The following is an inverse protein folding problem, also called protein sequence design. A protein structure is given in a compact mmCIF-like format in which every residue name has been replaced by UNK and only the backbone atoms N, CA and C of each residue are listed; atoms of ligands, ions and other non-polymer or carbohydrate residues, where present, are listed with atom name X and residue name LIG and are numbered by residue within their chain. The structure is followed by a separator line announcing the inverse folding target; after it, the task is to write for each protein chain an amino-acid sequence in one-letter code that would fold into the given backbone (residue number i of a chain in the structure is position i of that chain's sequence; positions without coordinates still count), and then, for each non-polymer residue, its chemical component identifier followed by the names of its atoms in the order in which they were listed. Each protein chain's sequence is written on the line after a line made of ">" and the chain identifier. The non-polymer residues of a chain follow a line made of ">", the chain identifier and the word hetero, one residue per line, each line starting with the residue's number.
data_IF_928591557705
#
_entry.id   IF_928591557705
#
_cell.length_a   1.000
_cell.length_b   1.000
_cell.length_c   1.000
_cell.angle_alpha   90.00
_cell.angle_beta   90.00
_cell.angle_gamma   90.00
#
_symmetry.space_group_name_H-M   'P 1'
#
loop_
_entity.id
_entity.type
_entity.pdbx_description
1 polymer ?
#
# COMPACT_ATOMS: atom_id res chain seq x y z
N UNK A 1 10.35 -10.61 19.05
CA UNK A 1 10.05 -9.26 18.90
C UNK A 1 9.15 -9.27 17.75
N UNK A 2 7.89 -9.01 17.78
CA UNK A 2 6.82 -8.96 16.85
C UNK A 2 7.28 -7.48 15.74
N UNK A 3 7.39 -8.21 14.59
CA UNK A 3 7.46 -7.57 13.88
C UNK A 3 6.61 -6.71 13.16
N UNK A 4 7.08 -5.15 13.27
CA UNK A 4 5.93 -4.13 12.88
C UNK A 4 5.64 -4.60 11.20
N UNK A 5 4.42 -4.89 11.15
CA UNK A 5 3.53 -5.40 10.29
C UNK A 5 3.44 -4.27 9.00
N UNK A 6 3.97 -3.80 7.78
CA UNK A 6 3.23 -2.58 7.05
C UNK A 6 2.17 -3.18 6.54
N UNK A 7 1.54 -4.46 6.25
CA UNK A 7 0.11 -4.64 5.89
C UNK A 7 -1.04 -4.39 6.01
N UNK A 8 -0.92 -3.78 7.20
CA UNK A 8 -2.54 -2.93 7.76
C UNK A 8 -2.48 -1.74 7.12
N UNK A 9 -1.31 -0.88 6.56
CA UNK A 9 -1.00 0.12 6.62
C UNK A 9 -0.95 0.25 5.11
N UNK A 10 -0.84 -0.52 4.02
CA UNK A 10 -0.71 -0.58 2.33
C UNK A 10 -2.60 -0.81 2.48
N UNK A 11 -3.38 -1.67 3.17
CA UNK A 11 -4.45 -1.49 3.18
C UNK A 11 -5.45 -0.55 3.55
N UNK A 12 -4.69 0.60 4.85
CA UNK A 12 -5.66 1.31 4.89
C UNK A 12 -4.86 2.66 4.21
N UNK A 13 -3.98 3.01 3.05
CA UNK A 13 -3.80 3.45 2.70
C UNK A 13 -4.95 3.32 1.03
N UNK A 14 -5.18 1.89 0.70
CA UNK A 14 -6.28 1.50 0.10
C UNK A 14 -7.63 1.88 -0.09
N UNK A 15 -8.29 1.70 1.24
CA UNK A 15 -9.19 2.02 1.33
C UNK A 15 -9.41 3.50 1.69
N UNK A 16 -8.32 4.41 2.24
CA UNK A 16 -8.61 5.81 1.89
C UNK A 16 -8.35 6.39 0.96
N UNK A 17 -8.09 6.10 -0.36
CA UNK A 17 -8.31 6.01 -1.49
C UNK A 17 -9.43 5.95 -2.16
N UNK A 18 -9.76 4.81 -2.11
CA UNK A 18 -11.68 4.30 -2.34
C UNK A 18 -12.39 5.12 -1.96
N UNK A 19 -12.31 6.03 -0.76
CA UNK A 19 -12.99 6.58 -0.01
C UNK A 19 -12.64 8.24 -0.58
N UNK A 20 -11.88 9.04 -1.97
CA UNK A 20 -11.30 9.23 -2.16
C UNK A 20 -10.52 10.29 -0.94
N UNK A 21 -9.83 9.97 -0.19
CA UNK A 21 -9.69 10.84 0.96
C UNK A 21 -8.01 10.65 0.81
N UNK A 22 -7.12 11.39 -0.85
CA UNK A 22 -5.88 10.91 -1.14
C UNK A 22 -5.04 12.05 -0.10
N UNK A 23 -5.60 12.60 0.91
CA UNK A 23 -4.41 13.00 1.59
C UNK A 23 -4.08 11.82 2.75
N UNK A 24 -4.88 11.52 3.47
CA UNK A 24 -5.01 10.36 4.24
C UNK A 24 -4.15 9.26 3.85
N UNK A 25 -4.83 9.45 2.71
CA UNK A 25 -3.88 7.91 1.89
C UNK A 25 -2.22 8.05 1.74
N UNK A 26 -1.94 9.39 1.29
CA UNK A 26 -0.56 9.93 1.02
C UNK A 26 0.01 9.71 2.67
N UNK A 27 -0.52 10.39 3.74
CA UNK A 27 0.14 10.77 4.75
C UNK A 27 0.66 9.13 5.46
N UNK A 28 -0.61 8.00 4.82
CA UNK A 28 -0.10 6.75 5.07
C UNK A 28 0.67 5.98 4.59
N UNK A 29 0.99 6.39 3.27
CA UNK A 29 2.22 5.68 2.24
C UNK A 29 3.11 6.12 3.03
N UNK A 30 2.94 7.48 3.51
CA UNK A 30 4.47 7.94 4.03
C UNK A 30 4.79 7.20 5.21
N UNK A 31 3.84 6.48 6.15
CA UNK A 31 4.49 6.11 7.19
C UNK A 31 4.82 4.57 6.51
N UNK A 32 4.35 3.76 5.99
CA UNK A 32 4.95 2.84 5.30
C UNK A 32 6.28 2.87 5.04
N UNK A 33 6.91 3.81 4.13
CA UNK A 33 8.30 3.97 4.01
C UNK A 33 8.97 4.49 5.39
N UNK A 34 8.50 4.76 6.24
CA UNK A 34 9.12 5.12 7.39
C UNK A 34 9.29 3.78 8.31
N UNK A 35 8.68 2.71 8.48
CA UNK A 35 9.02 1.58 9.31
C UNK A 35 9.45 0.54 8.00
N UNK A 36 9.36 0.62 6.64
CA UNK A 36 9.83 0.04 5.71
C UNK A 36 10.48 0.87 4.41
N UNK A 37 11.87 1.15 4.68
CA UNK A 37 12.04 2.01 3.62
C UNK A 37 12.58 1.51 2.23
N UNK A 38 12.73 -0.03 1.96
CA UNK A 38 12.70 -0.77 0.81
C UNK A 38 11.22 -1.29 0.79
N UNK A 39 10.00 -0.72 1.08
CA UNK A 39 9.19 -1.04 0.55
C UNK A 39 8.90 -0.96 -1.28
N UNK A 40 8.36 -1.99 -1.47
CA UNK A 40 8.06 -1.97 -3.06
C UNK A 40 6.81 -2.32 -3.70
N UNK A 41 5.91 -1.39 -4.48
CA UNK A 41 4.64 -2.20 -4.74
C UNK A 41 4.51 -3.50 -5.50
N UNK A 42 5.45 -3.66 -6.60
CA UNK A 42 5.69 -5.24 -6.78
C UNK A 42 6.06 -5.99 -6.06
N UNK A 43 6.96 -6.18 -5.22
CA UNK A 43 7.20 -7.00 -3.68
C UNK A 43 5.91 -7.18 -2.98
N UNK A 44 5.50 -6.03 -3.14
CA UNK A 44 4.00 -6.06 -2.26
C UNK A 44 2.98 -7.09 -2.99
N UNK A 45 2.87 -6.80 -4.48
CA UNK A 45 1.73 -7.54 -4.73
C UNK A 45 2.25 -9.25 -5.95
N UNK A 46 3.59 -9.51 -5.10
CA UNK A 46 4.10 -10.98 -5.32
C UNK A 46 3.51 -11.77 -3.95
N UNK A 47 3.32 -10.94 -3.47
CA UNK A 47 2.39 -11.80 -1.62
C UNK A 47 0.88 -12.56 -2.32
N UNK A 48 1.52 -14.20 -2.31
CA UNK A 48 -0.04 -14.66 -3.14
C UNK A 48 -1.51 -14.41 -1.90
N UNK A 49 -1.16 -14.42 -0.97
CA UNK A 49 -2.64 -14.13 0.34
C UNK A 49 -3.74 -13.16 -0.55
N UNK A 50 -3.57 -12.42 -1.10
CA UNK A 50 -4.46 -11.62 -1.47
C UNK A 50 -5.11 -11.19 -2.72
N UNK A 51 -4.79 -12.42 -3.61
CA UNK A 51 -4.55 -12.33 -5.18
C UNK A 51 -6.44 -12.34 -5.54
N UNK A 52 -7.16 -11.43 -5.50
CA UNK A 52 -8.20 -11.71 -7.20
C UNK A 52 -7.23 -10.40 -8.21
N UNK A 53 -7.04 -10.88 -9.47
CA UNK A 53 -6.29 -10.03 -10.40
C UNK A 53 -6.79 -8.59 -10.47
N UNK A 54 -8.14 -8.77 -10.84
CA UNK A 54 -8.71 -7.57 -10.55
C UNK A 54 -8.86 -6.39 -9.63
N UNK A 55 -8.65 -6.89 -8.50
CA UNK A 55 -8.02 -6.02 -7.78
C UNK A 55 -6.65 -5.43 -7.57
N UNK A 56 -5.83 -6.31 -8.46
CA UNK A 56 -4.26 -5.82 -8.07
C UNK A 56 -3.78 -4.67 -9.11
N UNK A 57 -4.70 -4.34 -10.24
CA UNK A 57 -4.07 -3.44 -11.23
C UNK A 57 -4.86 -2.32 -10.63
N UNK A 58 -6.06 -2.21 -9.70
CA UNK A 58 -6.57 -0.79 -9.26
C UNK A 58 -5.02 -0.85 -8.02
N UNK A 59 -4.78 -1.79 -7.31
CA UNK A 59 -4.43 -1.37 -6.08
C UNK A 59 -3.10 -0.87 -6.65
N UNK A 60 -2.32 -1.51 -7.50
CA UNK A 60 -1.32 -0.67 -8.40
C UNK A 60 -1.14 0.69 -8.65
N UNK A 61 -2.26 1.19 -9.31
CA UNK A 61 -1.98 2.00 -9.83
C UNK A 61 -2.50 3.16 -8.54
N UNK A 62 -3.46 2.73 -7.20
CA UNK A 62 -3.47 4.02 -6.08
C UNK A 62 -2.27 3.81 -5.61
N UNK A 63 -1.53 2.58 -5.08
CA UNK A 63 -0.63 2.85 -4.32
C UNK A 63 0.64 3.53 -5.37
N UNK A 64 0.67 3.54 -6.25
CA UNK A 64 1.61 4.37 -7.33
C UNK A 64 1.60 6.30 -6.94
N UNK A 65 -0.34 6.05 -7.09
CA UNK A 65 -0.52 7.44 -7.13
C UNK A 65 -0.32 8.10 -5.36
N UNK A 66 -0.24 7.44 -4.65
CA UNK A 66 0.26 7.90 -3.25
C UNK A 66 1.53 8.01 -3.01
N UNK A 67 2.00 7.80 -4.14
CA UNK A 67 3.62 8.08 -3.74
C UNK A 67 4.51 6.82 -3.17
N UNK A 68 4.41 5.58 -3.17
CA UNK A 68 4.78 4.29 -2.96
C UNK A 68 5.45 3.78 -3.95
N UNK A 69 6.56 3.22 -4.07
CA UNK A 69 7.74 3.62 -5.35
C UNK A 69 7.70 1.98 -5.82
N UNK A 70 7.95 1.31 -6.79
CA UNK A 70 8.22 -0.08 -7.43
C UNK A 70 9.25 -0.84 -7.18
#
# INVERSE_FOLDING_TARGET
>A
TTGRSVLPLVELALAYSDMGALLQARETAKTVLKIYPRFSVKAWLAVPAYQDQTDTERDLAVLRTVGLPD
#
